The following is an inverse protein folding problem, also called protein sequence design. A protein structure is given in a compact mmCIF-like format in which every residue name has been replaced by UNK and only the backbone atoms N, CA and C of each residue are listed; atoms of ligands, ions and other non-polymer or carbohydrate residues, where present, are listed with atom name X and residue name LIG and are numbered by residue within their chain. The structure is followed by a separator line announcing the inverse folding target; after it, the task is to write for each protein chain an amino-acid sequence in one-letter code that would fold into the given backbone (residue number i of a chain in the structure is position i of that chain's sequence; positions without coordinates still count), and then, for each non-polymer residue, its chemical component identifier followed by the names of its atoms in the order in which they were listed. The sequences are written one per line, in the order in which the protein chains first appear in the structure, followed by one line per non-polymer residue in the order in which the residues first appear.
data_IF_621746458608
#
_entry.id   IF_621746458608
#
_cell.length_a   1.000
_cell.length_b   1.000
_cell.length_c   1.000
_cell.angle_alpha   90.00
_cell.angle_beta   90.00
_cell.angle_gamma   90.00
#
_symmetry.space_group_name_H-M   'P 1'
#
loop_
_entity.id
_entity.type
_entity.pdbx_description
1 polymer ?
#
# COMPACT_ATOMS: atom_id res chain seq x y z
N UNK A 1 62.85 2.93 -25.22
CA UNK A 1 62.01 1.54 -25.22
C UNK A 1 61.03 2.36 -25.74
N UNK A 2 59.97 1.86 -26.25
CA UNK A 2 59.55 1.24 -27.86
C UNK A 2 58.84 2.24 -28.05
N UNK A 3 59.45 2.90 -29.31
CA UNK A 3 59.30 2.16 -31.16
C UNK A 3 57.40 1.25 -30.98
N UNK A 4 56.87 1.94 -32.29
CA UNK A 4 57.04 1.49 -33.39
C UNK A 4 56.09 3.05 -34.24
N UNK A 5 55.83 3.13 -35.56
CA UNK A 5 55.72 3.04 -36.94
C UNK A 5 54.47 3.12 -37.33
N UNK A 6 53.64 3.82 -38.26
CA UNK A 6 54.40 4.21 -39.76
C UNK A 6 53.06 4.55 -40.43
N UNK A 7 53.27 5.16 -41.88
CA UNK A 7 52.11 5.39 -42.83
C UNK A 7 52.95 5.37 -44.31
N UNK A 8 52.10 4.53 -44.96
CA UNK A 8 51.88 4.81 -46.06
C UNK A 8 52.85 4.08 -47.50
N UNK A 9 52.49 3.58 -48.56
CA UNK A 9 52.65 3.54 -49.98
C UNK A 9 53.97 3.45 -50.87
N UNK A 10 53.52 2.39 -51.99
CA UNK A 10 54.51 2.06 -53.29
C UNK A 10 54.64 1.07 -53.00
N UNK A 11 55.11 0.37 -54.18
CA UNK A 11 54.32 0.21 -56.00
C UNK A 11 55.10 -1.03 -56.38
N UNK A 12 54.19 -1.57 -57.28
CA UNK A 12 54.65 -2.41 -59.00
C UNK A 12 54.12 -3.38 -58.70
N UNK A 13 53.66 -4.08 -60.13
CA UNK A 13 54.14 -3.52 -61.39
C UNK A 13 52.88 -4.26 -62.59
N UNK A 14 52.41 -3.75 -63.70
CA UNK A 14 52.65 -4.11 -64.91
C UNK A 14 52.22 -5.69 -64.99
N UNK A 15 51.01 -6.46 -66.28
CA UNK A 15 50.66 -6.14 -67.42
C UNK A 15 49.50 -6.78 -67.68
N UNK A 16 48.20 -5.93 -68.12
CA UNK A 16 48.35 -5.78 -69.68
C UNK A 16 46.48 -6.51 -70.10
N UNK A 17 45.77 -6.03 -70.98
CA UNK A 17 45.17 -6.40 -72.12
C UNK A 17 44.09 -7.33 -72.04
N UNK A 18 42.71 -7.16 -71.84
CA UNK A 18 41.77 -6.58 -72.77
C UNK A 18 40.35 -6.14 -72.49
N UNK A 19 39.92 -5.27 -72.93
CA UNK A 19 39.72 -4.90 -74.36
C UNK A 19 37.69 -4.48 -74.07
N UNK A 20 37.74 -3.54 -74.27
CA UNK A 20 35.81 -2.69 -74.58
C UNK A 20 34.67 -3.82 -74.64
N UNK A 21 33.67 -2.59 -74.16
CA UNK A 21 32.79 -1.88 -74.82
C UNK A 21 31.65 -1.19 -73.37
N UNK A 22 31.56 0.10 -73.20
CA UNK A 22 30.28 0.45 -72.94
C UNK A 22 29.15 0.83 -73.80
N UNK A 23 27.82 0.68 -73.85
CA UNK A 23 27.74 1.57 -71.79
C UNK A 23 26.07 1.45 -72.14
N UNK A 24 25.46 1.29 -71.03
CA UNK A 24 24.23 1.76 -70.44
C UNK A 24 23.73 2.55 -69.22
N UNK A 25 22.63 3.35 -69.67
CA UNK A 25 22.31 4.22 -68.84
C UNK A 25 21.67 4.01 -67.25
N UNK A 26 21.93 4.84 -66.31
CA UNK A 26 21.89 4.53 -65.17
C UNK A 26 20.22 4.32 -64.81
N UNK A 27 20.21 3.08 -63.92
CA UNK A 27 19.38 2.38 -62.85
C UNK A 27 19.03 3.20 -61.63
N UNK A 28 18.16 4.28 -62.09
CA UNK A 28 17.06 5.14 -61.33
C UNK A 28 17.80 4.75 -60.02
N UNK A 29 17.88 5.91 -59.06
CA UNK A 29 17.85 6.24 -57.96
C UNK A 29 16.93 6.11 -57.31
N UNK A 30 16.11 4.81 -57.39
CA UNK A 30 14.35 4.81 -56.98
C UNK A 30 15.20 3.02 -56.18
N UNK A 31 15.91 2.95 -56.66
CA UNK A 31 16.75 1.14 -56.48
C UNK A 31 17.13 1.37 -54.96
N UNK A 32 18.39 2.59 -55.14
CA UNK A 32 19.20 2.94 -54.32
C UNK A 32 18.23 3.37 -52.54
N UNK A 33 17.28 3.99 -53.22
CA UNK A 33 16.91 4.29 -51.73
C UNK A 33 15.80 3.36 -51.68
N UNK A 34 15.49 2.32 -52.01
CA UNK A 34 14.79 0.82 -52.02
C UNK A 34 15.48 0.23 -50.51
N UNK A 35 17.05 -0.15 -51.45
CA UNK A 35 17.66 -0.56 -50.87
C UNK A 35 18.62 -0.40 -49.65
N UNK A 36 18.33 1.37 -49.59
CA UNK A 36 18.81 2.32 -48.18
C UNK A 36 17.56 1.85 -47.33
N UNK A 37 16.84 1.89 -47.43
CA UNK A 37 15.59 1.85 -46.45
C UNK A 37 14.81 0.35 -45.91
N UNK A 38 15.52 -0.92 -46.60
CA UNK A 38 16.01 -2.22 -46.67
C UNK A 38 17.16 -2.53 -45.12
N UNK A 39 18.06 -1.33 -45.19
CA UNK A 39 18.61 -1.65 -44.39
C UNK A 39 18.93 -0.91 -42.93
N UNK A 40 17.70 -0.26 -42.55
CA UNK A 40 17.54 0.64 -41.53
C UNK A 40 15.75 -0.04 -41.02
N UNK A 41 15.46 -0.86 -40.70
CA UNK A 41 14.69 -1.97 -40.16
C UNK A 41 15.01 -2.97 -39.35
N UNK A 42 15.99 -3.26 -38.64
CA UNK A 42 16.24 -4.76 -38.00
C UNK A 42 17.19 -4.52 -36.75
N UNK A 43 16.51 -3.17 -35.68
CA UNK A 43 16.65 -3.62 -34.16
C UNK A 43 15.52 -3.46 -33.75
N UNK A 44 14.48 -3.90 -33.95
CA UNK A 44 13.14 -3.78 -32.99
C UNK A 44 13.35 -5.03 -31.84
N UNK A 45 14.40 -4.48 -31.20
CA UNK A 45 14.20 -5.17 -29.44
C UNK A 45 12.94 -5.68 -29.04
N UNK A 46 12.57 -7.00 -29.47
CA UNK A 46 11.80 -7.40 -28.72
C UNK A 46 11.38 -7.32 -27.43
N UNK A 47 9.89 -7.02 -27.20
CA UNK A 47 9.83 -6.47 -25.69
C UNK A 47 10.14 -7.87 -24.64
N UNK A 48 10.97 -7.10 -23.52
CA UNK A 48 11.44 -7.97 -22.91
C UNK A 48 9.79 -8.62 -22.31
N UNK A 49 9.84 -9.78 -22.44
CA UNK A 49 8.60 -10.37 -21.89
C UNK A 49 9.15 -10.25 -20.45
N UNK A 50 8.15 -9.05 -19.57
CA UNK A 50 7.66 -8.98 -18.23
C UNK A 50 7.82 -10.03 -17.68
N UNK A 51 9.37 -10.37 -17.30
CA UNK A 51 9.27 -11.63 -16.03
C UNK A 51 8.77 -11.10 -14.88
N UNK A 52 7.94 -12.00 -14.57
CA UNK A 52 7.68 -11.50 -12.90
C UNK A 52 8.47 -11.14 -12.32
N UNK A 53 7.95 -9.54 -11.45
CA UNK A 53 8.35 -8.92 -10.45
C UNK A 53 9.65 -9.75 -10.02
N UNK A 54 11.00 -9.15 -10.16
CA UNK A 54 12.01 -9.64 -9.11
C UNK A 54 11.89 -9.59 -7.80
N UNK A 55 11.78 -11.16 -7.47
CA UNK A 55 11.61 -11.44 -6.46
C UNK A 55 11.97 -10.44 -5.23
N UNK A 56 11.44 -9.68 -4.35
CA UNK A 56 11.87 -8.44 -3.59
C UNK A 56 13.13 -9.17 -2.60
N UNK A 57 13.58 -8.57 -2.77
CA UNK A 57 15.62 -8.59 -1.83
C UNK A 57 14.59 -9.31 -0.60
N UNK A 58 15.16 -10.85 -0.40
CA UNK A 58 14.42 -11.22 0.82
C UNK A 58 15.68 -11.46 1.44
N UNK A 59 15.69 -10.93 2.77
CA UNK A 59 17.12 -10.95 3.74
C UNK A 59 17.22 -12.52 4.51
N UNK A 60 18.31 -12.65 4.37
CA UNK A 60 18.97 -13.84 4.70
C UNK A 60 18.48 -14.26 6.09
N UNK A 61 18.17 -13.67 7.02
CA UNK A 61 17.82 -13.92 8.60
C UNK A 61 16.71 -13.03 8.71
N UNK A 62 15.56 -13.48 9.34
CA UNK A 62 14.66 -13.16 10.07
C UNK A 62 14.70 -12.74 11.71
N UNK A 63 14.56 -11.92 12.41
CA UNK A 63 14.30 -12.08 13.81
C UNK A 63 15.31 -12.09 14.66
N UNK A 64 16.68 -11.60 14.24
CA UNK A 64 18.06 -12.28 14.77
C UNK A 64 18.41 -13.84 15.02
N UNK A 65 17.64 -14.92 14.70
CA UNK A 65 17.81 -15.91 14.99
C UNK A 65 17.13 -17.09 13.97
N UNK A 66 16.14 -16.99 13.28
CA UNK A 66 15.53 -17.36 12.41
C UNK A 66 16.10 -17.37 10.69
N UNK A 67 17.05 -18.08 10.39
CA UNK A 67 17.60 -18.63 9.08
C UNK A 67 16.47 -18.82 7.99
N UNK A 68 16.88 -18.08 7.02
CA UNK A 68 16.37 -18.34 5.34
C UNK A 68 15.91 -19.64 5.18
N UNK A 69 16.46 -20.80 5.88
CA UNK A 69 16.16 -21.70 6.04
C UNK A 69 15.57 -23.03 6.82
N UNK A 70 14.84 -22.57 7.40
CA UNK A 70 13.92 -23.37 8.50
C UNK A 70 12.62 -23.39 7.75
N UNK A 71 12.40 -24.49 7.96
CA UNK A 71 10.76 -25.29 7.20
C UNK A 71 9.68 -24.25 7.97
N UNK A 72 9.38 -23.75 8.76
CA UNK A 72 8.32 -23.01 9.17
C UNK A 72 8.68 -21.58 8.73
N UNK A 73 9.36 -21.01 8.16
CA UNK A 73 9.76 -19.66 8.03
C UNK A 73 9.33 -19.87 6.44
N UNK A 74 9.93 -21.10 5.17
CA UNK A 74 9.61 -21.48 3.85
C UNK A 74 7.91 -21.56 3.77
N UNK A 75 6.95 -22.63 5.12
CA UNK A 75 5.93 -22.44 5.28
C UNK A 75 5.19 -21.23 5.46
N UNK A 76 5.46 -20.23 5.98
CA UNK A 76 4.60 -19.12 6.50
C UNK A 76 4.79 -18.22 5.23
N UNK A 77 6.46 -18.23 4.20
CA UNK A 77 6.40 -17.54 3.16
C UNK A 77 5.22 -18.07 2.12
N UNK A 78 4.95 -19.47 2.27
CA UNK A 78 4.18 -19.94 0.79
C UNK A 78 2.85 -19.48 0.90
N UNK A 79 2.34 -19.71 2.38
CA UNK A 79 0.77 -19.44 2.82
C UNK A 79 0.88 -17.56 2.94
N UNK A 80 1.70 -17.34 2.82
CA UNK A 80 1.00 -15.32 3.68
C UNK A 80 1.26 -15.03 1.82
N UNK A 81 1.79 -15.77 0.53
CA UNK A 81 1.93 -15.78 -0.54
C UNK A 81 1.01 -16.23 -1.49
N UNK A 82 0.15 -16.98 -0.91
CA UNK A 82 -1.23 -17.66 -1.19
C UNK A 82 -2.51 -16.61 -1.63
N UNK A 83 -2.29 -16.80 -2.88
CA UNK A 83 -3.90 -15.55 -3.06
C UNK A 83 -5.41 -16.06 -2.60
N UNK A 84 -5.45 -17.53 -2.36
CA UNK A 84 -6.73 -17.95 -1.48
C UNK A 84 -6.75 -16.91 -0.14
N UNK A 85 -5.25 -16.79 0.37
CA UNK A 85 -5.15 -16.45 1.99
C UNK A 85 -5.51 -15.08 2.29
N UNK A 86 -5.45 -14.21 0.45
CA UNK A 86 -5.28 -12.89 0.79
C UNK A 86 -7.30 -12.89 0.86
N UNK A 87 -7.63 -13.64 0.27
CA UNK A 87 -9.46 -13.83 0.06
C UNK A 87 -9.77 -13.92 1.22
N UNK A 88 -9.65 -15.06 1.81
CA UNK A 88 -9.70 -15.22 3.16
C UNK A 88 -10.12 -14.71 4.00
N UNK A 89 -8.53 -13.56 4.19
CA UNK A 89 -8.50 -12.25 5.16
C UNK A 89 -9.82 -11.43 5.10
N UNK A 90 -9.88 -10.85 3.63
CA UNK A 90 -10.74 -10.32 3.00
C UNK A 90 -12.13 -10.67 3.17
N UNK A 91 -12.54 -11.85 3.31
CA UNK A 91 -13.97 -12.15 4.06
C UNK A 91 -13.81 -11.99 5.54
N UNK A 92 -12.87 -12.25 5.83
CA UNK A 92 -12.79 -12.21 6.93
C UNK A 92 -12.98 -10.62 7.95
N UNK A 93 -12.61 -10.08 7.06
CA UNK A 93 -12.82 -8.94 7.21
C UNK A 93 -14.02 -7.95 6.90
N UNK A 94 -14.71 -8.62 6.09
CA UNK A 94 -16.05 -7.90 5.48
C UNK A 94 -16.91 -8.83 6.69
N UNK A 95 -16.98 -10.05 6.95
CA UNK A 95 -18.02 -10.81 7.85
C UNK A 95 -17.53 -9.60 9.26
N UNK A 96 -16.68 -9.34 9.97
CA UNK A 96 -16.56 -8.51 11.11
C UNK A 96 -17.20 -7.48 10.46
N UNK A 97 -17.33 -6.65 9.66
CA UNK A 97 -18.22 -5.64 9.27
C UNK A 97 -19.68 -6.04 9.64
N UNK A 98 -20.02 -6.98 8.90
CA UNK A 98 -21.47 -7.30 9.01
C UNK A 98 -21.48 -7.84 10.27
N UNK A 99 -20.79 -7.75 11.09
CA UNK A 99 -21.46 -8.43 12.50
C UNK A 99 -21.35 -7.02 13.24
N UNK A 100 -20.43 -6.19 12.94
CA UNK A 100 -20.38 -4.61 13.63
C UNK A 100 -21.78 -3.85 13.68
N UNK A 101 -22.41 -4.24 12.35
CA UNK A 101 -23.61 -3.42 11.71
C UNK A 101 -24.98 -4.28 12.34
N UNK A 102 -24.84 -5.39 12.31
CA UNK A 102 -25.69 -5.87 13.34
C UNK A 102 -25.69 -6.01 15.12
N UNK A 103 -24.66 -5.38 15.34
CA UNK A 103 -24.53 -5.25 16.40
C UNK A 103 -25.41 -3.85 16.98
N UNK A 104 -26.39 -4.33 18.19
CA UNK A 104 -27.34 -3.42 18.47
C UNK A 104 -26.57 -2.89 19.79
N UNK A 105 -26.69 -1.82 20.27
CA UNK A 105 -26.96 -0.82 21.48
C UNK A 105 -27.75 -0.71 22.17
N UNK A 106 -27.79 -1.37 23.37
CA UNK A 106 -29.06 -1.40 24.27
C UNK A 106 -28.59 -0.34 25.69
N UNK A 107 -29.35 0.57 26.07
CA UNK A 107 -29.19 0.86 27.06
C UNK A 107 -29.11 0.07 28.39
N UNK A 108 -28.48 0.11 29.43
CA UNK A 108 -28.11 0.02 31.22
C UNK A 108 -27.41 -1.46 30.82
N UNK A 109 -26.61 -2.04 30.00
CA UNK A 109 -25.82 -2.97 30.26
C UNK A 109 -26.79 -4.65 29.89
N UNK A 110 -28.07 -4.20 29.59
CA UNK A 110 -29.07 -5.20 29.19
C UNK A 110 -28.46 -5.49 27.49
N UNK A 111 -28.15 -7.12 27.76
CA UNK A 111 -27.20 -7.77 26.42
C UNK A 111 -27.90 -9.35 25.92
N UNK A 112 -28.91 -9.12 25.08
CA UNK A 112 -29.50 -10.00 24.30
C UNK A 112 -28.91 -11.30 24.15
N UNK A 113 -29.31 -12.70 23.76
CA UNK A 113 -28.05 -13.95 23.78
C UNK A 113 -27.54 -13.29 21.76
N UNK A 114 -28.04 -12.76 21.38
CA UNK A 114 -27.48 -12.33 19.75
C UNK A 114 -26.00 -11.53 20.18
N UNK A 115 -26.10 -10.16 21.24
CA UNK A 115 -25.03 -9.82 21.69
C UNK A 115 -24.10 -10.60 22.31
N UNK A 116 -24.25 -11.47 23.12
CA UNK A 116 -22.85 -12.48 23.44
C UNK A 116 -22.58 -13.33 22.94
N UNK A 117 -22.90 -13.56 21.36
CA UNK A 117 -22.38 -14.56 20.52
C UNK A 117 -21.70 -13.67 19.41
N UNK A 118 -22.19 -12.33 19.63
CA UNK A 118 -21.28 -11.42 18.81
C UNK A 118 -19.89 -11.47 18.96
N UNK A 119 -20.08 -10.75 20.43
CA UNK A 119 -18.97 -10.69 21.03
C UNK A 119 -17.90 -11.53 21.05
N UNK A 120 -18.23 -12.89 21.01
CA UNK A 120 -17.29 -14.49 20.76
C UNK A 120 -17.17 -14.08 19.52
N UNK A 121 -17.68 -13.90 18.23
CA UNK A 121 -17.36 -14.23 16.92
C UNK A 121 -16.36 -13.39 17.00
N UNK A 122 -16.22 -11.71 17.54
CA UNK A 122 -15.44 -10.74 17.46
C UNK A 122 -14.03 -11.12 18.24
N UNK A 123 -13.77 -12.08 19.11
CA UNK A 123 -12.91 -12.53 18.99
C UNK A 123 -12.15 -13.65 18.61
N UNK A 124 -12.83 -14.70 17.71
CA UNK A 124 -12.28 -15.30 16.79
C UNK A 124 -11.66 -14.72 16.05
N UNK A 125 -12.51 -13.67 15.19
CA UNK A 125 -11.97 -12.97 14.14
C UNK A 125 -10.26 -11.98 14.47
N UNK A 126 -10.33 -11.48 15.71
CA UNK A 126 -9.38 -10.64 16.40
C UNK A 126 -8.42 -12.77 16.21
N UNK A 127 -8.43 -13.28 16.60
CA UNK A 127 -7.60 -14.57 16.75
C UNK A 127 -6.90 -14.94 15.27
N UNK A 128 -7.73 -14.60 14.16
CA UNK A 128 -7.43 -14.87 12.92
C UNK A 128 -6.54 -13.87 12.43
N UNK A 129 -6.91 -12.95 12.99
CA UNK A 129 -5.83 -11.63 12.57
C UNK A 129 -4.56 -11.66 13.43
N UNK A 130 -4.31 -12.14 14.14
CA UNK A 130 -3.32 -12.10 15.30
C UNK A 130 -2.39 -13.21 14.69
N UNK A 131 -3.15 -14.30 14.10
CA UNK A 131 -2.42 -15.31 13.55
C UNK A 131 -2.08 -14.69 11.85
N UNK A 132 -2.36 -14.32 11.21
CA UNK A 132 -2.22 -13.72 10.03
C UNK A 132 -0.89 -12.69 10.61
N UNK A 133 -1.38 -11.79 11.32
CA UNK A 133 -0.08 -10.38 11.50
C UNK A 133 1.18 -10.85 12.25
N UNK A 134 1.18 -12.35 12.81
CA UNK A 134 2.25 -12.93 13.53
C UNK A 134 2.89 -14.06 12.12
N UNK A 135 2.19 -14.53 11.56
CA UNK A 135 2.58 -15.44 10.16
C UNK A 135 3.68 -14.28 9.35
N UNK A 136 2.98 -13.21 8.89
CA UNK A 136 3.40 -12.13 8.35
C UNK A 136 4.77 -11.57 8.53
N UNK A 137 4.95 -11.28 10.27
CA UNK A 137 6.02 -11.34 11.23
C UNK A 137 7.23 -11.87 11.05
N UNK A 138 6.88 -13.60 10.78
CA UNK A 138 7.69 -14.71 10.58
C UNK A 138 8.33 -14.46 9.12
N UNK A 139 7.47 -13.93 8.25
CA UNK A 139 7.81 -14.25 6.61
C UNK A 139 8.58 -13.14 6.53
N UNK A 140 8.39 -12.28 6.90
CA UNK A 140 9.13 -10.53 6.39
C UNK A 140 10.21 -10.05 7.22
N UNK A 141 10.08 -10.93 8.80
CA UNK A 141 10.68 -10.17 9.84
C UNK A 141 9.92 -8.76 10.40
N UNK A 142 10.75 -8.56 11.53
CA UNK A 142 10.43 -7.32 12.43
C UNK A 142 10.93 -5.53 12.09
N UNK A 143 12.17 -5.70 12.18
CA UNK A 143 12.69 -4.69 12.02
C UNK A 143 13.97 -4.61 11.64
N UNK A 144 14.92 -5.50 11.34
CA UNK A 144 16.15 -5.80 10.75
C UNK A 144 16.62 -5.34 9.68
N UNK A 145 15.68 -5.30 8.68
CA UNK A 145 16.21 -5.51 7.11
C UNK A 145 15.25 -4.19 6.16
N UNK A 146 15.84 -3.74 5.02
CA UNK A 146 14.94 -2.80 3.97
C UNK A 146 13.65 -3.19 3.85
N UNK A 147 13.00 -4.27 3.88
CA UNK A 147 11.90 -5.01 3.70
C UNK A 147 11.04 -5.32 4.79
N UNK A 148 11.41 -4.68 6.13
CA UNK A 148 10.66 -5.32 7.53
C UNK A 148 9.53 -5.15 7.28
N UNK A 149 9.21 -5.73 7.99
CA UNK A 149 7.11 -5.55 8.21
C UNK A 149 6.56 -3.93 8.41
N UNK A 150 7.43 -3.87 9.62
CA UNK A 150 7.35 -2.13 10.10
C UNK A 150 7.46 -1.53 9.87
N UNK A 151 8.30 -1.54 8.15
CA UNK A 151 8.98 -0.45 7.53
C UNK A 151 7.60 0.20 6.40
N UNK A 152 6.85 -0.78 5.96
CA UNK A 152 5.36 -0.86 5.20
C UNK A 152 4.60 -0.04 6.05
N UNK A 153 4.07 1.24 5.93
CA UNK A 153 3.23 1.95 7.08
C UNK A 153 1.43 0.97 6.70
N UNK A 154 1.44 0.14 5.68
CA UNK A 154 0.06 -0.67 5.74
C UNK A 154 -0.27 -1.48 6.39
N UNK A 155 0.95 -2.09 6.45
CA UNK A 155 1.34 -3.64 7.75
C UNK A 155 1.64 -2.78 8.97
N UNK A 156 2.20 -1.82 9.35
CA UNK A 156 1.86 -0.97 10.41
C UNK A 156 0.81 -0.49 10.69
N UNK A 157 -0.07 -0.23 10.43
CA UNK A 157 -1.65 0.05 10.76
C UNK A 157 -2.04 -1.42 11.01
N UNK A 158 -2.07 -2.25 10.50
CA UNK A 158 -2.57 -3.66 10.82
C UNK A 158 -2.22 -3.85 11.69
N UNK A 159 -0.96 -4.22 11.96
CA UNK A 159 -0.09 -4.27 13.11
C UNK A 159 -0.47 -3.36 14.60
N UNK A 160 -0.83 -2.28 14.07
CA UNK A 160 -1.52 -1.49 14.92
C UNK A 160 -3.13 -2.11 16.28
N UNK A 161 -3.74 -2.27 14.86
CA UNK A 161 -4.89 -2.50 15.22
C UNK A 161 -5.04 -3.93 15.39
N UNK A 162 -3.81 -5.13 15.50
CA UNK A 162 -4.16 -5.92 15.69
C UNK A 162 -3.94 -5.88 17.57
N UNK A 163 -2.55 -5.27 17.69
CA UNK A 163 -2.44 -4.94 18.94
C UNK A 163 -2.93 -4.01 20.19
N UNK A 164 -3.99 -3.12 19.58
CA UNK A 164 -4.92 -2.94 20.16
C UNK A 164 -5.98 -3.12 20.48
N UNK A 165 -6.20 -4.50 19.75
CA UNK A 165 -7.38 -4.98 20.12
C UNK A 165 -7.00 -6.44 20.61
N UNK A 166 -6.06 -6.87 20.70
CA UNK A 166 -4.93 -7.63 21.93
C UNK A 166 -5.13 -7.16 23.29
N UNK A 167 -4.85 -5.79 23.19
CA UNK A 167 -4.69 -4.91 24.96
C UNK A 167 -6.19 -4.81 25.36
N UNK A 168 -6.60 -4.26 24.25
CA UNK A 168 -8.59 -4.39 24.86
C UNK A 168 -9.26 -5.50 25.16
N UNK A 169 -8.73 -6.97 24.41
CA UNK A 169 -9.27 -8.42 25.17
C UNK A 169 -7.98 -8.83 26.45
N UNK A 170 -7.02 -7.83 26.39
CA UNK A 170 -6.39 -8.93 27.33
C UNK A 170 -6.94 -7.64 28.96
N UNK A 171 -6.97 -6.42 28.82
CA UNK A 171 -7.32 -5.66 29.86
C UNK A 171 -8.84 -6.38 30.31
N UNK A 172 -9.75 -6.59 29.33
CA UNK A 172 -11.24 -7.01 29.55
C UNK A 172 -11.08 -7.97 30.75
N UNK A 173 -9.94 -9.13 30.36
CA UNK A 173 -10.15 -10.43 31.12
C UNK A 173 -9.18 -10.45 32.71
N UNK A 174 -8.51 -9.22 32.59
CA UNK A 174 -7.46 -9.11 33.78
C UNK A 174 -7.99 -7.79 35.03
N UNK A 175 -9.09 -6.95 34.50
CA UNK A 175 -9.31 -6.13 34.95
C UNK A 175 -11.04 -5.66 34.92
N UNK A 176 -11.59 -6.91 35.61
CA UNK A 176 -13.43 -6.50 36.04
C UNK A 176 -14.12 -5.67 36.47
N UNK A 177 -13.32 -4.61 37.22
CA UNK A 177 -13.87 -3.74 37.87
C UNK A 177 -13.47 -2.12 38.01
N UNK A 178 -12.21 -1.81 36.91
CA UNK A 178 -11.60 -0.86 37.23
C UNK A 178 -11.89 0.12 35.83
N UNK A 179 -12.12 -0.23 34.55
CA UNK A 179 -12.09 0.34 33.17
C UNK A 179 -12.92 0.53 32.24
N UNK A 180 -13.95 1.41 31.78
CA UNK A 180 -14.91 1.62 31.07
C UNK A 180 -14.11 0.70 29.89
N UNK A 181 -14.92 -0.38 29.44
CA UNK A 181 -14.34 -1.48 28.56
C UNK A 181 -15.11 -1.00 27.09
N UNK A 182 -16.06 -0.51 27.41
CA UNK A 182 -16.92 0.56 26.34
C UNK A 182 -16.03 1.27 25.36
N UNK A 183 -15.15 2.49 26.25
CA UNK A 183 -14.56 3.06 25.11
C UNK A 183 -13.19 1.98 24.17
N UNK A 184 -12.96 1.13 25.03
CA UNK A 184 -12.08 0.06 24.08
C UNK A 184 -12.77 -0.60 23.35
N UNK A 185 -13.87 -0.92 23.61
CA UNK A 185 -14.74 -1.45 22.62
C UNK A 185 -14.81 -0.29 21.35
N UNK A 186 -14.91 0.82 20.80
CA UNK A 186 -14.85 1.52 20.39
C UNK A 186 -13.71 1.62 19.28
N UNK A 187 -12.56 1.29 19.59
CA UNK A 187 -11.28 1.11 18.74
C UNK A 187 -11.55 -0.25 17.59
N UNK A 188 -12.86 -1.19 17.79
CA UNK A 188 -13.41 -2.63 16.77
C UNK A 188 -13.38 -1.29 15.71
N UNK A 189 -14.19 0.24 15.50
CA UNK A 189 -14.66 0.20 14.37
C UNK A 189 -13.21 0.85 13.12
N UNK A 190 -12.38 0.83 14.05
CA UNK A 190 -10.69 0.28 13.26
C UNK A 190 -10.64 -0.37 12.22
N UNK A 191 -11.31 -1.61 12.71
CA UNK A 191 -11.17 -2.97 11.73
C UNK A 191 -11.31 -2.85 10.59
N UNK A 192 -12.23 -2.39 9.91
CA UNK A 192 -12.51 -1.89 8.23
C UNK A 192 -11.59 -0.59 7.73
N UNK A 193 -10.59 -0.29 8.93
CA UNK A 193 -9.22 0.02 8.27
C UNK A 193 -8.05 -1.08 7.18
N UNK A 194 -8.08 -1.96 7.82
CA UNK A 194 -7.54 -3.22 7.22
C UNK A 194 -8.08 -3.56 6.01
N UNK A 195 -9.08 -3.18 5.50
CA UNK A 195 -9.94 -3.58 3.84
C UNK A 195 -8.94 -2.57 2.91
N UNK A 196 -8.31 -1.44 3.79
CA UNK A 196 -6.97 -0.40 2.17
C UNK A 196 -5.99 -0.92 2.79
N UNK A 197 -5.67 -1.80 3.96
CA UNK A 197 -4.02 -2.26 3.66
C UNK A 197 -4.04 -3.77 2.51
N UNK A 198 -5.50 -4.45 2.88
CA UNK A 198 -5.34 -5.72 1.89
C UNK A 198 -6.23 -5.73 0.11
N UNK A 199 -6.52 -4.32 -0.21
CA UNK A 199 -6.79 -3.98 -1.05
C UNK A 199 -6.12 -3.17 -1.77
N UNK A 200 -4.78 -3.46 -2.85
CA UNK A 200 -4.24 -2.23 -3.58
C UNK A 200 -4.58 -1.27 -4.07
N UNK A 201 -5.61 -1.46 -4.72
CA UNK A 201 -6.85 0.04 -5.27
C UNK A 201 -6.94 0.70 -4.23
N UNK A 202 -6.99 0.77 -3.53
CA UNK A 202 -7.59 1.55 -2.50
C UNK A 202 -6.69 2.32 -1.59
N UNK A 203 -5.97 1.57 -1.94
CA UNK A 203 -4.13 2.37 -1.07
C UNK A 203 -3.43 3.75 -1.99
N UNK A 204 -4.14 3.51 -3.67
CA UNK A 204 -3.57 4.30 -4.57
C UNK A 204 -4.73 5.49 -4.53
N UNK A 205 -5.64 4.98 -4.15
CA UNK A 205 -6.83 6.06 -3.99
C UNK A 205 -6.68 6.73 -2.58
N UNK A 206 -6.67 6.17 -1.90
CA UNK A 206 -6.76 7.09 0.01
C UNK A 206 -5.61 7.42 -0.86
N UNK A 207 -4.25 7.20 -0.70
CA UNK A 207 -2.92 8.02 -1.18
C UNK A 207 -3.07 9.88 -2.02
N UNK A 208 -3.84 9.17 -3.25
CA UNK A 208 -3.74 10.22 -4.09
C UNK A 208 -5.12 11.40 -2.88
N UNK A 209 -6.10 11.02 -2.42
CA UNK A 209 -6.51 11.56 -1.82
C UNK A 209 -5.86 12.55 -0.15
N UNK A 210 -4.85 11.78 0.28
CA UNK A 210 -4.07 12.50 1.38
C UNK A 210 -3.06 13.50 0.69
N UNK A 211 -2.93 13.64 -0.90
CA UNK A 211 -1.88 14.41 -1.52
C UNK A 211 -2.68 15.41 -1.85
N UNK A 212 -4.30 15.41 -2.07
CA UNK A 212 -4.45 16.62 -2.38
C UNK A 212 -5.41 17.26 -1.48
N UNK A 213 -5.42 16.41 0.34
CA UNK A 213 -5.41 17.55 1.41
C UNK A 213 -4.49 18.16 1.75
N UNK A 214 -3.28 18.15 1.42
CA UNK A 214 -1.84 19.18 1.28
C UNK A 214 -2.56 20.33 1.24
N UNK A 215 -2.82 20.93 -0.25
CA UNK A 215 -3.15 22.40 -0.44
C UNK A 215 -4.67 22.55 -0.11
N UNK A 216 -5.73 22.08 0.46
CA UNK A 216 -6.66 22.20 0.93
C UNK A 216 -6.32 22.59 2.79
N UNK A 217 -5.25 22.52 3.38
CA UNK A 217 -4.98 22.82 4.63
C UNK A 217 -4.94 24.10 4.88
N UNK A 218 -3.99 24.77 3.71
CA UNK A 218 -3.83 26.01 3.67
C UNK A 218 -5.38 27.04 3.43
N UNK A 219 -6.35 26.74 2.77
CA UNK A 219 -7.39 27.27 2.49
C UNK A 219 -8.36 27.09 3.38
N UNK A 220 -8.40 25.40 4.36
CA UNK A 220 -8.94 25.32 5.35
C UNK A 220 -8.26 26.45 6.75
N UNK A 221 -6.93 26.31 6.79
CA UNK A 221 -6.49 27.39 7.81
C UNK A 221 -6.82 28.79 7.60
N UNK A 222 -6.87 29.37 6.33
CA UNK A 222 -7.43 30.86 6.34
C UNK A 222 -9.28 31.12 6.32
N UNK A 223 -9.82 30.43 6.00
CA UNK A 223 -11.15 30.27 6.67
C UNK A 223 -11.28 29.96 8.27
N UNK A 224 -10.47 29.26 9.09
CA UNK A 224 -10.84 28.90 10.67
C UNK A 224 -10.13 30.57 10.75
N UNK A 225 -9.44 31.38 10.09
CA UNK A 225 -8.84 32.83 10.67
C UNK A 225 -10.04 33.12 10.83
N UNK A 226 -10.96 33.56 9.31
CA UNK A 226 -11.95 34.17 9.66
C UNK A 226 -13.02 34.06 9.93
N UNK A 227 -13.29 32.20 10.50
CA UNK A 227 -14.36 32.07 11.42
C UNK A 227 -14.01 32.70 13.11
N UNK A 228 -12.56 32.76 13.17
CA UNK A 228 -12.30 33.26 14.43
C UNK A 228 -12.25 35.37 14.76
N UNK A 229 -12.58 35.24 13.33
CA UNK A 229 -12.51 37.02 13.23
C UNK A 229 -14.48 37.25 13.63
N UNK A 230 -15.16 36.30 13.08
CA UNK A 230 -16.35 36.56 13.50
C UNK A 230 -17.17 35.57 14.28
N UNK A 231 -16.22 34.96 14.90
CA UNK A 231 -16.48 34.69 16.52
C UNK A 231 -16.41 34.97 17.60
N UNK A 232 -15.50 35.98 17.38
CA UNK A 232 -15.02 37.37 18.47
C UNK A 232 -16.15 38.05 18.40
N UNK A 233 -16.49 38.89 16.91
CA UNK A 233 -17.31 40.24 17.04
C UNK A 233 -19.11 39.62 17.34
N UNK A 234 -19.23 38.28 17.02
CA UNK A 234 -20.06 37.90 17.37
C UNK A 234 -20.32 37.29 18.60
N UNK A 235 -19.97 37.23 19.84
CA UNK A 235 -19.13 37.31 21.12
C UNK A 235 -19.73 38.44 21.50
N UNK A 236 -19.06 39.63 21.50
CA UNK A 236 -19.42 41.32 21.46
C UNK A 236 -20.33 41.56 21.54
N UNK A 237 -21.07 41.53 19.75
CA UNK A 237 -22.31 41.65 19.84
C UNK A 237 -23.30 41.06 20.50
N UNK A 238 -23.54 39.95 20.71
CA UNK A 238 -24.43 39.07 20.73
C UNK A 238 -23.91 38.19 22.42
N UNK A 239 -23.25 38.56 23.14
CA UNK A 239 -23.20 38.10 24.48
C UNK A 239 -24.35 38.64 25.67
N UNK A 240 -24.96 37.60 26.17
CA UNK A 240 -26.02 37.69 26.51
C UNK A 240 -27.59 38.11 26.76
N UNK A 241 -27.73 38.08 25.31
CA UNK A 241 -28.97 38.95 24.48
C UNK A 241 -29.98 37.36 24.09
N UNK A 242 -29.50 36.30 24.09
CA UNK A 242 -30.08 34.99 23.81
C UNK A 242 -30.59 34.11 25.14
N UNK A 243 -30.42 34.70 26.44
CA UNK A 243 -30.66 33.78 27.45
C UNK A 243 -31.89 34.31 27.46
N UNK A 244 -33.00 35.24 26.85
CA UNK A 244 -34.61 35.21 27.18
C UNK A 244 -35.31 34.05 26.27
N UNK A 245 -35.96 33.53 27.08
CA UNK A 245 -37.30 32.76 26.41
C UNK A 245 -38.44 33.02 27.41
N UNK A 246 -39.29 32.80 26.45
CA UNK A 246 -40.85 33.32 26.82
C UNK A 246 -41.65 32.02 28.03
N UNK A 247 -41.58 31.93 29.71
CA UNK A 247 -42.41 31.23 29.71
C UNK A 247 -43.62 30.99 30.80
N UNK A 248 -44.42 30.50 30.71
CA UNK A 248 -46.29 30.34 30.77
C UNK A 248 -46.05 30.71 32.23
N UNK A 249 -46.69 31.75 33.19
CA UNK A 249 -46.65 31.80 34.56
C UNK A 249 -47.76 30.57 35.03
N UNK A 250 -48.09 30.00 34.28
CA UNK A 250 -49.08 28.85 35.10
C UNK A 250 -48.67 27.59 35.26
N UNK A 251 -48.02 27.40 36.11
CA UNK A 251 -48.05 25.92 37.37
C UNK A 251 -48.20 26.65 38.60
#
# INVERSE_FOLDING_TARGET
THKISGPQHELGGTTSTTGSTAPDKPLSTAWQAALGATAMSANKKRPVRRGGKPPPDRPQRALFCLPLKNPIRKLCIDVVEWKPFEYLILLTIFANCVALAVYTPYPNSDSNSTNLYLEKIENVFLAIFTVECVMKIIAYGLVAHPGAYLRNGWNLLDFTIVVIGLLSSALSNLMKDGFDVKALRAFRVLRPLRLVSGVPSLQVVLNSILRAMVPLLHIALLVLFVIIIYAIIGLELFSGEMHKTCFDNIT
#
